data_IF_671589923660
#
_entry.id   IF_671589923660
#
_cell.length_a   1.000
_cell.length_b   1.000
_cell.length_c   1.000
_cell.angle_alpha   90.00
_cell.angle_beta   90.00
_cell.angle_gamma   90.00
#
_symmetry.space_group_name_H-M   'P 1'
#
loop_
_entity.id
_entity.type
_entity.pdbx_description
1 polymer ?
#
# COMPACT_ATOMS: atom_id res chain seq x y z
N UNK A 1 -13.72 23.87 11.10
CA UNK A 1 -14.65 23.99 10.09
C UNK A 1 -15.72 23.26 10.41
N UNK A 2 -16.85 23.99 9.72
CA UNK A 2 -18.67 22.57 9.85
C UNK A 2 -18.31 22.23 8.64
N UNK A 3 -18.84 20.81 9.20
CA UNK A 3 -19.18 19.72 8.12
C UNK A 3 -20.66 19.27 8.72
N UNK A 4 -21.86 19.10 7.72
CA UNK A 4 -22.70 18.48 7.80
C UNK A 4 -22.91 16.95 7.04
N UNK A 5 -23.54 16.07 7.16
CA UNK A 5 -23.33 14.46 6.39
C UNK A 5 -24.86 14.64 6.51
N UNK A 6 -25.47 14.04 5.19
CA UNK A 6 -26.56 13.84 5.06
C UNK A 6 -25.82 12.35 4.50
N UNK A 7 -27.17 11.33 4.64
CA UNK A 7 -27.37 10.21 4.19
C UNK A 7 -28.69 9.37 3.74
N UNK A 8 -29.35 9.09 2.46
CA UNK A 8 -30.59 8.27 2.26
C UNK A 8 -30.20 6.99 2.66
N UNK A 9 -31.69 6.33 4.15
CA UNK A 9 -31.13 5.31 4.27
C UNK A 9 -32.48 4.87 4.86
N UNK A 10 -33.49 4.04 4.19
CA UNK A 10 -34.68 3.61 4.79
C UNK A 10 -34.56 2.51 5.98
N UNK A 11 -34.72 3.40 7.57
CA UNK A 11 -34.63 2.50 8.30
C UNK A 11 -35.88 1.79 9.06
N UNK A 12 -36.12 0.26 9.73
CA UNK A 12 -37.34 0.41 10.48
C UNK A 12 -37.23 0.76 11.91
N UNK A 13 -38.43 0.28 12.83
CA UNK A 13 -37.96 0.87 13.46
C UNK A 13 -37.57 0.24 14.55
N UNK A 14 -36.82 0.64 15.65
CA UNK A 14 -35.71 0.22 16.23
C UNK A 14 -34.01 0.27 15.75
N UNK A 15 -33.98 0.68 15.01
CA UNK A 15 -33.30 1.01 13.87
C UNK A 15 -32.54 2.63 14.32
N UNK A 16 -31.21 2.90 13.88
CA UNK A 16 -30.66 4.35 14.01
C UNK A 16 -29.17 4.31 13.80
N UNK A 17 -28.83 5.26 12.79
CA UNK A 17 -27.50 5.58 12.32
C UNK A 17 -26.85 6.40 12.97
N UNK A 18 -25.74 5.53 12.53
CA UNK A 18 -23.90 6.73 13.40
C UNK A 18 -23.19 6.60 12.60
N UNK A 19 -22.57 8.02 12.79
CA UNK A 19 -21.57 8.49 12.11
C UNK A 19 -20.25 8.24 12.96
N UNK A 20 -19.49 7.25 12.32
CA UNK A 20 -17.82 7.10 12.67
C UNK A 20 -16.69 7.60 11.80
N UNK A 21 -15.25 8.32 12.69
CA UNK A 21 -14.27 8.06 12.18
C UNK A 21 -13.23 8.34 13.00
N UNK A 22 -12.45 8.98 12.14
CA UNK A 22 -10.63 8.93 12.85
C UNK A 22 -10.46 9.94 13.75
N UNK A 23 -11.15 10.91 13.93
CA UNK A 23 -11.17 12.48 14.35
C UNK A 23 -12.56 12.04 15.99
N UNK A 24 -11.75 12.67 16.64
CA UNK A 24 -12.44 13.13 18.15
C UNK A 24 -14.24 13.23 18.15
N UNK A 25 -14.54 14.07 17.48
CA UNK A 25 -15.83 14.06 17.43
C UNK A 25 -16.76 13.14 16.60
N UNK A 26 -16.29 11.98 15.79
CA UNK A 26 -16.60 10.45 15.42
C UNK A 26 -15.87 9.66 16.08
N UNK A 27 -15.47 10.11 17.77
CA UNK A 27 -15.27 8.56 18.20
C UNK A 27 -14.04 8.12 18.01
N UNK A 28 -12.80 8.89 17.35
CA UNK A 28 -10.93 8.67 17.23
C UNK A 28 -11.33 6.57 16.86
N UNK A 29 -12.13 6.80 16.32
CA UNK A 29 -12.00 5.22 15.66
C UNK A 29 -13.10 4.02 16.12
N UNK A 30 -13.21 4.45 17.56
CA UNK A 30 -14.08 3.64 18.42
C UNK A 30 -15.49 4.05 18.50
N UNK A 31 -16.20 2.49 17.48
CA UNK A 31 -17.50 2.71 17.50
C UNK A 31 -18.02 2.52 17.83
N UNK A 32 -18.09 2.71 19.49
CA UNK A 32 -19.49 2.65 20.74
C UNK A 32 -19.25 4.15 21.07
N UNK A 33 -18.44 4.91 20.16
CA UNK A 33 -17.92 6.37 20.69
C UNK A 33 -18.79 7.28 19.15
N UNK A 34 -19.26 6.72 18.42
CA UNK A 34 -19.91 6.45 16.85
C UNK A 34 -21.07 7.87 17.85
N UNK A 35 -20.44 8.95 16.51
CA UNK A 35 -22.33 10.12 16.66
C UNK A 35 -23.15 9.85 16.24
N UNK A 36 -24.30 9.64 17.28
CA UNK A 36 -25.83 9.43 16.98
C UNK A 36 -26.35 9.86 15.52
N UNK A 37 -26.97 9.70 14.41
CA UNK A 37 -27.68 10.83 13.19
C UNK A 37 -29.09 10.79 13.70
N UNK A 38 -29.54 11.92 13.02
CA UNK A 38 -31.09 12.53 13.35
C UNK A 38 -31.38 12.25 12.28
N UNK A 39 -32.83 11.80 12.40
CA UNK A 39 -33.90 10.89 11.41
C UNK A 39 -33.90 12.60 10.72
N UNK A 40 -34.58 12.52 9.43
CA UNK A 40 -35.01 14.43 9.21
C UNK A 40 -36.40 13.88 8.29
N UNK A 41 -36.62 13.31 6.90
CA UNK A 41 -37.30 13.09 6.84
C UNK A 41 -36.99 12.11 5.66
N UNK A 42 -38.27 10.98 4.86
CA UNK A 42 -37.71 10.38 3.80
C UNK A 42 -36.66 9.43 3.42
N UNK A 43 -36.75 8.95 4.42
CA UNK A 43 -35.11 8.16 4.87
C UNK A 43 -34.03 8.95 4.81
N UNK A 44 -33.84 10.26 4.87
CA UNK A 44 -32.84 11.58 5.37
C UNK A 44 -32.42 10.98 6.33
N UNK A 45 -31.06 11.09 6.80
CA UNK A 45 -30.25 11.52 8.19
C UNK A 45 -29.36 12.54 8.00
N UNK A 46 -28.96 12.61 9.10
CA UNK A 46 -28.01 13.65 9.45
C UNK A 46 -27.38 14.09 10.70
N UNK A 47 -25.80 14.42 10.63
CA UNK A 47 -25.34 14.69 11.63
C UNK A 47 -24.39 15.59 11.27
N UNK A 48 -23.64 17.35 12.24
CA UNK A 48 -22.85 18.25 12.09
C UNK A 48 -22.29 17.63 13.10
N UNK A 49 -20.63 17.98 12.67
CA UNK A 49 -19.82 18.10 13.44
C UNK A 49 -18.59 19.67 13.26
N UNK A 50 -17.70 19.98 14.09
CA UNK A 50 -16.76 20.76 14.02
C UNK A 50 -15.80 20.45 14.37
N UNK A 51 -14.63 20.46 12.71
CA UNK A 51 -13.40 19.80 12.95
C UNK A 51 -12.28 21.34 12.35
N UNK A 52 -11.19 20.55 12.67
CA UNK A 52 -10.02 21.71 12.56
C UNK A 52 -9.98 22.22 10.96
N UNK A 53 -9.69 23.45 10.54
CA UNK A 53 -9.72 23.88 9.32
C UNK A 53 -8.50 23.07 8.93
N UNK A 54 -8.41 22.28 7.45
CA UNK A 54 -7.92 21.62 6.55
C UNK A 54 -7.55 20.14 7.00
N UNK A 55 -8.36 19.56 8.62
CA UNK A 55 -7.98 18.67 8.62
C UNK A 55 -8.91 17.54 7.61
N UNK A 56 -8.21 16.57 7.43
CA UNK A 56 -8.65 15.40 6.32
C UNK A 56 -9.27 14.29 7.06
N UNK A 57 -9.80 13.04 7.09
CA UNK A 57 -10.53 12.31 7.95
C UNK A 57 -11.23 11.25 7.43
N UNK A 58 -11.23 10.03 7.77
CA UNK A 58 -12.22 9.01 7.43
C UNK A 58 -13.12 8.72 7.78
N UNK A 59 -14.09 8.46 7.60
CA UNK A 59 -15.15 7.91 8.43
C UNK A 59 -16.06 6.99 7.60
N UNK A 60 -17.19 6.49 8.18
CA UNK A 60 -18.31 5.50 7.50
C UNK A 60 -19.47 5.70 8.37
N UNK A 61 -20.66 4.81 8.13
CA UNK A 61 -21.61 4.50 8.32
C UNK A 61 -22.21 3.38 9.63
N UNK A 62 -22.74 3.30 10.52
CA UNK A 62 -23.13 2.12 11.16
C UNK A 62 -24.64 2.22 11.69
N UNK A 63 -25.35 1.08 11.63
CA UNK A 63 -26.64 0.77 11.64
C UNK A 63 -26.83 -0.22 13.34
N UNK A 64 -27.83 0.50 14.06
CA UNK A 64 -27.50 -0.23 15.55
C UNK A 64 -28.73 -0.49 15.52
N UNK A 65 -29.11 -1.81 15.62
CA UNK A 65 -30.30 -2.48 15.82
C UNK A 65 -30.50 -3.74 17.03
N UNK A 66 -30.79 -3.35 18.62
CA UNK A 66 -31.00 -4.23 19.47
C UNK A 66 -29.63 -5.07 20.26
N UNK A 67 -28.30 -4.07 19.56
CA UNK A 67 -27.42 -4.29 20.78
C UNK A 67 -26.41 -5.46 18.85
N UNK A 68 -26.98 -5.39 17.97
CA UNK A 68 -26.51 -5.54 16.76
C UNK A 68 -25.79 -4.32 15.70
N UNK A 69 -24.42 -4.43 15.58
CA UNK A 69 -23.93 -3.09 14.67
C UNK A 69 -23.62 -4.15 13.13
N UNK A 70 -24.54 -3.11 11.71
CA UNK A 70 -24.59 -3.33 10.77
C UNK A 70 -23.27 -2.27 10.65
N UNK A 71 -22.01 -2.55 9.82
CA UNK A 71 -21.35 -1.24 9.03
C UNK A 71 -21.36 -1.64 7.30
N UNK A 72 -21.35 -0.32 7.00
CA UNK A 72 -20.78 -0.29 5.56
C UNK A 72 -19.91 -1.18 4.96
N UNK A 73 -20.10 -1.72 3.91
CA UNK A 73 -19.12 -2.50 3.44
C UNK A 73 -18.44 -2.13 2.27
N UNK A 74 -16.84 -2.06 1.49
CA UNK A 74 -16.62 -1.56 0.66
C UNK A 74 -15.85 -0.30 0.84
N UNK A 75 -15.02 -0.09 2.07
CA UNK A 75 -14.11 0.67 2.37
C UNK A 75 -14.84 2.17 3.71
N UNK A 76 -14.35 3.21 3.51
CA UNK A 76 -14.33 4.54 4.57
C UNK A 76 -14.40 5.26 3.44
N UNK A 77 -15.35 6.50 3.61
CA UNK A 77 -15.49 7.67 2.79
C UNK A 77 -14.09 8.55 3.39
N UNK A 78 -13.81 9.42 2.56
CA UNK A 78 -12.27 10.24 2.60
C UNK A 78 -13.30 11.50 2.94
N UNK A 79 -13.54 12.36 3.79
CA UNK A 79 -13.43 13.63 3.71
C UNK A 79 -11.65 14.85 3.57
N UNK A 80 -11.69 15.53 2.78
CA UNK A 80 -10.62 16.41 2.56
C UNK A 80 -11.54 17.79 2.00
N UNK A 81 -11.36 18.64 2.82
CA UNK A 81 -11.59 20.22 2.81
C UNK A 81 -10.63 20.55 1.76
N UNK A 82 -11.25 21.97 0.80
CA UNK A 82 -10.81 23.00 -0.02
C UNK A 82 -10.32 23.90 0.47
N UNK A 83 -9.51 24.80 0.43
CA UNK A 83 -8.49 25.78 1.39
C UNK A 83 -9.56 26.81 1.35
N UNK A 84 -9.45 27.05 2.45
CA UNK A 84 -9.89 28.89 2.64
C UNK A 84 -12.09 28.42 2.87
N UNK A 85 -12.24 27.13 2.69
CA UNK A 85 -14.00 26.73 2.87
C UNK A 85 -14.25 26.64 4.39
N UNK A 86 -14.88 26.72 5.02
CA UNK A 86 -15.05 26.53 5.97
C UNK A 86 -16.32 25.91 6.20
N UNK A 87 -17.31 25.90 5.88
CA UNK A 87 -18.66 25.44 5.70
C UNK A 87 -18.48 24.24 4.53
N UNK A 88 -19.49 22.95 5.02
CA UNK A 88 -19.52 22.30 3.87
C UNK A 88 -20.68 21.14 4.19
N UNK A 89 -21.30 20.64 3.18
CA UNK A 89 -22.60 19.85 3.24
C UNK A 89 -22.43 18.85 2.52
N UNK A 90 -21.95 17.50 2.86
CA UNK A 90 -21.93 16.12 2.39
C UNK A 90 -22.74 15.17 2.43
N UNK A 91 -23.51 14.83 1.19
CA UNK A 91 -24.50 14.10 0.57
C UNK A 91 -23.64 12.77 0.06
N UNK A 92 -23.61 11.44 0.76
CA UNK A 92 -23.54 10.56 1.24
C UNK A 92 -24.31 9.50 0.49
N UNK A 93 -23.78 8.45 0.00
CA UNK A 93 -24.85 7.02 -0.37
C UNK A 93 -23.86 5.47 0.86
N UNK A 94 -24.54 4.40 1.12
CA UNK A 94 -24.15 3.91 1.66
C UNK A 94 -23.65 2.78 1.11
N UNK A 95 -22.13 2.58 1.47
CA UNK A 95 -21.24 2.05 0.79
C UNK A 95 -21.60 0.73 1.20
N UNK A 96 -21.57 0.17 -0.39
CA UNK A 96 -21.57 -1.45 -0.46
C UNK A 96 -20.54 -2.31 -1.68
N UNK A 97 -19.77 -3.47 -1.36
CA UNK A 97 -19.17 -3.72 -1.86
C UNK A 97 -19.22 -3.97 -3.57
N UNK A 98 -18.47 -2.80 -4.30
CA UNK A 98 -18.69 -2.75 -5.77
C UNK A 98 -17.63 -4.02 -6.37
N UNK A 99 -18.42 -4.38 -7.67
CA UNK A 99 -16.78 -5.65 -7.94
C UNK A 99 -15.64 -5.07 -8.35
N UNK A 100 -15.39 -4.12 -8.44
CA UNK A 100 -14.59 -3.57 -8.46
C UNK A 100 -13.43 -3.37 -7.61
N UNK A 101 -14.05 -3.72 -6.03
CA UNK A 101 -13.42 -3.94 -4.56
C UNK A 101 -12.16 -4.01 -4.56
N UNK A 102 -11.68 -5.23 -5.23
CA UNK A 102 -10.40 -5.80 -4.79
C UNK A 102 -9.23 -4.96 -6.14
N UNK A 103 -9.79 -3.92 -6.72
CA UNK A 103 -8.67 -3.07 -7.37
C UNK A 103 -8.18 -1.78 -5.91
N UNK A 104 -9.34 -1.75 -5.22
CA UNK A 104 -9.07 -0.62 -3.87
C UNK A 104 -7.96 -1.79 -2.91
N UNK A 105 -7.57 -2.84 -3.25
CA UNK A 105 -6.75 -3.73 -2.14
C UNK A 105 -5.53 -3.42 -2.08
N UNK A 106 -4.84 -2.30 -1.07
CA UNK A 106 -3.35 -2.25 -1.12
C UNK A 106 -2.29 -3.26 -1.72
N UNK A 107 -2.15 -4.61 -1.65
CA UNK A 107 -1.87 -4.98 -3.20
C UNK A 107 -1.34 -4.78 -4.25
N UNK A 108 -2.79 -4.46 -4.48
CA UNK A 108 -3.37 -3.77 -6.39
C UNK A 108 -2.38 -2.10 -6.49
N UNK A 109 -2.98 -1.86 -5.65
CA UNK A 109 -3.18 -0.15 -5.49
C UNK A 109 -1.11 0.19 -5.55
N UNK A 110 -0.58 -0.84 -4.67
CA UNK A 110 0.98 -0.46 -4.79
C UNK A 110 1.73 -1.41 -5.57
N UNK A 111 1.23 -2.42 -6.31
CA UNK A 111 1.94 -3.30 -7.41
C UNK A 111 1.78 -2.59 -8.49
N UNK A 112 1.59 -1.87 -8.66
CA UNK A 112 1.67 -0.40 -10.10
C UNK A 112 0.94 -1.20 -11.76
N UNK A 113 -0.07 -2.61 -11.41
CA UNK A 113 -1.01 -2.91 -12.13
C UNK A 113 -1.99 -1.59 -12.85
N UNK A 114 -2.54 -0.57 -11.19
CA UNK A 114 -3.14 0.72 -11.48
C UNK A 114 -2.37 1.42 -11.55
N UNK A 115 -2.73 2.95 -12.09
CA UNK A 115 -2.54 4.35 -11.84
C UNK A 115 -1.71 4.27 -10.68
N UNK A 116 -0.36 5.28 -10.58
CA UNK A 116 -0.13 5.46 -9.45
C UNK A 116 -1.15 6.50 -9.39
N UNK A 117 -1.49 7.73 -8.41
CA UNK A 117 -1.98 8.42 -7.90
C UNK A 117 -1.11 9.59 -8.11
N UNK A 118 -1.36 10.18 -8.99
CA UNK A 118 -0.64 11.87 -8.98
C UNK A 118 -0.91 12.79 -8.13
N UNK A 119 -0.57 13.12 -7.15
CA UNK A 119 -0.44 14.10 -6.22
C UNK A 119 -0.57 15.04 -6.85
N UNK A 120 -1.24 15.46 -7.80
CA UNK A 120 -1.92 16.93 -8.23
C UNK A 120 -2.25 17.67 -7.22
N UNK A 121 -2.04 18.81 -6.89
CA UNK A 121 -2.73 19.79 -5.90
C UNK A 121 -4.12 20.28 -6.97
N UNK A 122 -5.67 19.93 -6.56
CA UNK A 122 -6.47 20.23 -7.18
C UNK A 122 -6.52 21.70 -6.81
N UNK A 123 -5.94 22.65 -7.83
CA UNK A 123 -5.69 24.18 -8.14
C UNK A 123 -6.99 24.90 -8.39
N UNK A 124 -8.28 24.24 -8.05
CA UNK A 124 -9.80 24.88 -8.28
C UNK A 124 -10.00 25.15 -6.35
N UNK A 125 -9.67 26.24 -5.98
CA UNK A 125 -11.03 26.33 -4.26
C UNK A 125 -12.19 27.57 -5.17
N UNK A 126 -13.32 26.40 -5.66
CA UNK A 126 -13.92 27.14 -6.15
C UNK A 126 -15.20 26.16 -5.35
N UNK A 127 -15.92 27.88 -4.77
CA UNK A 127 -17.15 27.44 -3.83
C UNK A 127 -18.04 26.84 -4.99
N UNK A 128 -18.71 25.78 -4.43
CA UNK A 128 -20.11 25.01 -5.55
C UNK A 128 -20.25 23.68 -5.24
N UNK A 129 -21.07 23.38 -5.81
CA UNK A 129 -21.33 21.85 -6.07
C UNK A 129 -20.18 20.64 -6.59
N UNK A 130 -19.56 19.80 -5.82
CA UNK A 130 -18.55 19.04 -6.00
C UNK A 130 -19.23 17.22 -6.21
N UNK A 131 -19.07 17.02 -7.26
CA UNK A 131 -19.45 15.14 -7.36
C UNK A 131 -18.08 14.84 -7.08
N UNK A 132 -18.41 13.86 -6.51
CA UNK A 132 -17.42 12.71 -6.48
C UNK A 132 -17.63 11.25 -6.78
N UNK A 133 -16.54 9.97 -7.23
CA UNK A 133 -17.06 9.14 -7.44
C UNK A 133 -15.78 8.27 -7.21
N UNK A 134 -16.11 6.99 -6.62
CA UNK A 134 -14.70 6.12 -6.61
C UNK A 134 -14.65 4.79 -8.12
N UNK A 135 -13.87 5.33 -9.15
CA UNK A 135 -13.44 4.26 -9.72
C UNK A 135 -12.17 4.06 -10.25
N UNK A 136 -11.54 2.57 -9.88
CA UNK A 136 -10.37 2.00 -9.51
C UNK A 136 -9.93 1.57 -10.88
N UNK A 137 -11.31 1.49 -11.93
CA UNK A 137 -10.78 0.23 -13.21
C UNK A 137 -11.01 0.87 -14.20
N UNK A 138 -10.48 2.58 -14.52
CA UNK A 138 -10.44 2.69 -15.75
C UNK A 138 -9.68 2.59 -16.61
N UNK A 139 -9.44 2.38 -17.86
CA UNK A 139 -8.11 2.29 -18.58
C UNK A 139 -7.54 4.10 -18.71
N UNK A 140 -6.21 3.45 -19.04
CA UNK A 140 -5.41 4.62 -19.14
C UNK A 140 -6.17 6.10 -20.02
N UNK A 141 -6.76 5.36 -21.58
CA UNK A 141 -7.12 5.88 -22.53
C UNK A 141 -8.88 6.76 -21.83
N UNK A 142 -9.45 6.00 -20.74
CA UNK A 142 -10.36 6.31 -20.47
C UNK A 142 -10.12 7.91 -19.32
N UNK A 143 -11.89 8.28 -18.71
CA UNK A 143 -11.58 9.43 -18.21
C UNK A 143 -13.18 9.18 -17.43
N UNK A 144 -13.79 10.19 -16.94
CA UNK A 144 -14.70 10.18 -16.50
C UNK A 144 -15.59 11.61 -16.45
N UNK A 145 -16.88 11.60 -16.58
CA UNK A 145 -17.77 13.24 -16.98
C UNK A 145 -19.27 12.82 -15.77
N UNK A 146 -19.29 13.66 -15.73
CA UNK A 146 -20.83 13.68 -15.20
C UNK A 146 -21.46 14.51 -16.38
N UNK A 147 -22.74 13.83 -16.34
CA UNK A 147 -23.86 14.20 -17.46
C UNK A 147 -25.17 14.46 -17.18
N UNK A 148 -26.06 14.98 -17.10
CA UNK A 148 -27.38 15.02 -16.36
C UNK A 148 -28.36 16.41 -17.30
N UNK A 149 -29.58 16.64 -16.39
CA UNK A 149 -30.82 17.47 -17.10
C UNK A 149 -29.84 18.86 -16.92
N UNK A 150 -28.83 19.37 -15.97
CA UNK A 150 -28.23 20.38 -15.89
C UNK A 150 -26.96 20.74 -17.14
N UNK A 151 -26.85 20.38 -17.63
CA UNK A 151 -25.98 20.57 -18.86
C UNK A 151 -26.61 20.88 -19.82
N UNK A 152 -25.47 22.05 -20.25
CA UNK A 152 -26.12 22.52 -21.58
C UNK A 152 -26.79 22.00 -22.90
N UNK A 153 -26.23 20.77 -23.04
CA UNK A 153 -26.64 19.43 -23.81
C UNK A 153 -27.48 18.80 -23.42
N UNK A 154 -28.32 18.47 -22.88
CA UNK A 154 -28.89 17.57 -21.66
C UNK A 154 -28.53 16.20 -21.80
N UNK A 155 -27.78 15.51 -20.70
CA UNK A 155 -26.87 14.10 -21.27
C UNK A 155 -26.07 14.12 -22.23
N UNK A 156 -25.20 15.06 -22.78
CA UNK A 156 -24.16 15.22 -23.55
C UNK A 156 -22.88 15.68 -22.71
N UNK A 157 -21.75 15.01 -22.85
CA UNK A 157 -20.12 15.58 -22.80
C UNK A 157 -20.30 16.98 -22.61
N UNK A 158 -19.61 17.46 -22.01
CA UNK A 158 -18.72 19.17 -22.21
C UNK A 158 -17.66 19.12 -21.59
N UNK A 159 -16.90 20.10 -21.71
CA UNK A 159 -15.49 19.98 -21.18
C UNK A 159 -15.87 20.79 -19.84
N UNK A 160 -16.61 21.37 -19.11
CA UNK A 160 -16.79 21.29 -17.99
C UNK A 160 -17.53 19.94 -17.29
N UNK A 161 -17.62 19.46 -17.88
CA UNK A 161 -18.18 18.18 -17.26
C UNK A 161 -17.13 16.53 -16.75
N UNK A 162 -16.07 17.17 -17.01
CA UNK A 162 -14.62 15.92 -17.42
C UNK A 162 -14.57 16.26 -15.79
N UNK A 163 -14.18 14.94 -14.98
CA UNK A 163 -14.04 15.16 -13.80
C UNK A 163 -12.16 14.83 -13.90
N UNK A 164 -11.61 15.25 -12.37
CA UNK A 164 -10.34 15.27 -12.40
C UNK A 164 -10.20 14.03 -12.22
N UNK A 165 -8.73 13.42 -12.15
CA UNK A 165 -8.37 11.93 -10.94
C UNK A 165 -6.67 12.27 -10.38
N UNK A 166 -6.76 13.96 -9.81
CA UNK A 166 -5.75 14.39 -9.25
C UNK A 166 -5.74 13.48 -7.73
N UNK A 167 -6.77 12.99 -7.29
CA UNK A 167 -7.17 12.02 -6.07
C UNK A 167 -7.55 10.70 -6.75
N UNK A 168 -6.85 9.92 -8.00
CA UNK A 168 -7.60 8.86 -7.87
C UNK A 168 -6.60 7.95 -6.62
N UNK A 169 -7.95 6.84 -6.38
CA UNK A 169 -8.94 6.41 -7.61
C UNK A 169 -10.28 7.30 -6.99
N UNK A 170 -10.37 7.83 -6.66
CA UNK A 170 -11.87 9.21 -5.90
C UNK A 170 -11.46 10.18 -7.21
N UNK A 171 -12.63 10.49 -8.37
CA UNK A 171 -13.01 11.06 -9.22
C UNK A 171 -13.38 12.01 -8.71
N UNK A 172 -13.45 13.80 -9.33
CA UNK A 172 -14.09 15.00 -9.03
C UNK A 172 -14.27 16.15 -10.26
N UNK A 173 -15.22 16.68 -9.77
CA UNK A 173 -15.86 17.68 -10.71
C UNK A 173 -16.75 18.76 -9.86
N UNK A 174 -16.25 20.44 -9.78
CA UNK A 174 -17.10 21.14 -9.25
C UNK A 174 -17.54 21.94 -10.25
N UNK A 175 -18.80 22.24 -10.29
CA UNK A 175 -19.84 23.03 -10.62
C UNK A 175 -20.30 24.53 -9.75
N UNK A 176 -20.49 25.62 -10.82
CA UNK A 176 -20.81 26.52 -10.10
C UNK A 176 -22.17 26.02 -9.69
N UNK A 177 -23.07 26.73 -8.32
CA UNK A 177 -24.88 26.44 -7.89
C UNK A 177 -25.93 26.83 -8.86
N UNK A 178 -25.49 27.63 -10.16
CA UNK A 178 -26.04 28.60 -10.60
C UNK A 178 -26.79 27.34 -11.58
N UNK A 179 -25.56 26.64 -11.66
CA UNK A 179 -26.20 25.41 -13.63
C UNK A 179 -26.85 24.58 -12.50
N UNK A 180 -27.14 24.17 -11.46
CA UNK A 180 -27.75 22.91 -11.34
C UNK A 180 -29.47 23.70 -10.67
N UNK A 181 -30.18 23.47 -11.58
CA UNK A 181 -31.70 24.08 -11.39
C UNK A 181 -32.53 22.60 -11.05
N UNK A 182 -32.71 22.55 -9.74
CA UNK A 182 -33.61 21.48 -9.56
C UNK A 182 -35.02 21.28 -9.94
N UNK A 183 -35.68 20.11 -9.82
CA UNK A 183 -34.46 18.73 -9.60
C UNK A 183 -33.43 18.24 -10.85
N UNK A 184 -32.74 17.87 -10.34
CA UNK A 184 -31.45 17.54 -11.12
C UNK A 184 -31.42 16.15 -11.19
N UNK A 185 -31.33 15.38 -12.33
CA UNK A 185 -30.53 13.86 -12.56
C UNK A 185 -29.96 14.23 -13.10
N UNK A 186 -28.51 12.97 -12.37
CA UNK A 186 -27.20 12.68 -13.23
C UNK A 186 -26.76 11.30 -12.98
N UNK A 187 -26.04 11.39 -14.28
CA UNK A 187 -25.25 9.76 -14.24
C UNK A 187 -23.39 10.36 -14.38
N UNK A 188 -22.72 9.17 -13.80
CA UNK A 188 -21.12 9.09 -14.22
C UNK A 188 -21.21 8.26 -15.53
N UNK A 189 -20.30 8.91 -16.52
CA UNK A 189 -20.19 7.91 -17.54
C UNK A 189 -18.55 8.10 -18.04
N UNK A 190 -18.00 6.81 -18.58
CA UNK A 190 -17.28 6.76 -19.12
C UNK A 190 -16.90 7.43 -20.23
N UNK A 191 -15.61 8.16 -20.82
CA UNK A 191 -15.48 9.04 -22.27
C UNK A 191 -13.87 8.59 -22.07
N UNK A 192 -14.09 8.32 -23.56
CA UNK A 192 -12.48 8.29 -24.24
C UNK A 192 -11.86 9.68 -24.39
N UNK A 193 -10.81 9.50 -23.70
CA UNK A 193 -9.82 10.74 -23.86
C UNK A 193 -9.30 11.81 -25.32
N UNK A 194 -9.44 10.26 -26.33
CA UNK A 194 -8.53 10.61 -27.87
C UNK A 194 -10.30 11.48 -28.65
N UNK A 195 -11.61 10.75 -28.08
CA UNK A 195 -12.54 11.26 -29.04
C UNK A 195 -13.80 11.83 -28.52
N UNK A 196 -13.37 12.08 -26.72
CA UNK A 196 -14.43 12.95 -26.17
C UNK A 196 -15.96 12.09 -26.10
N UNK A 197 -15.99 10.73 -26.42
CA UNK A 197 -17.31 10.23 -26.64
C UNK A 197 -16.85 9.33 -25.44
N UNK A 198 -18.22 9.53 -25.42
CA UNK A 198 -18.90 8.34 -24.11
C UNK A 198 -18.57 6.48 -24.36
N UNK A 199 -18.13 6.28 -23.91
CA UNK A 199 -17.70 4.33 -24.11
C UNK A 199 -18.53 3.65 -23.27
N UNK A 200 -19.08 4.28 -22.06
CA UNK A 200 -19.80 3.24 -21.20
C UNK A 200 -20.84 4.73 -19.91
N UNK A 201 -22.14 4.19 -20.17
CA UNK A 201 -22.72 4.85 -19.07
C UNK A 201 -22.60 4.01 -18.21
N UNK A 202 -23.15 4.52 -16.50
CA UNK A 202 -23.32 3.67 -15.48
C UNK A 202 -24.76 2.96 -14.88
N UNK A 203 -24.65 1.92 -15.13
CA UNK A 203 -25.55 1.40 -14.32
C UNK A 203 -26.85 1.49 -13.89
N UNK A 204 -28.11 1.01 -13.90
CA UNK A 204 -29.03 0.99 -12.79
C UNK A 204 -29.80 2.56 -13.57
N UNK A 205 -30.40 3.28 -12.27
CA UNK A 205 -31.14 4.16 -12.57
C UNK A 205 -30.71 5.66 -12.12
N UNK A 206 -31.05 6.64 -13.28
CA UNK A 206 -30.52 8.32 -12.94
C UNK A 206 -29.97 8.12 -11.37
N UNK A 207 -29.31 8.78 -10.70
CA UNK A 207 -29.03 9.91 -9.76
C UNK A 207 -29.79 10.59 -9.62
N UNK A 208 -29.96 11.08 -8.37
CA UNK A 208 -30.51 12.23 -8.38
C UNK A 208 -30.14 13.10 -7.09
N UNK A 209 -29.96 14.20 -7.61
CA UNK A 209 -29.67 15.70 -6.38
C UNK A 209 -30.75 16.15 -5.53
N UNK A 210 -30.37 15.62 -4.25
CA UNK A 210 -31.32 16.37 -3.22
C UNK A 210 -31.81 17.31 -3.03
N UNK A 211 -32.95 18.00 -2.62
CA UNK A 211 -33.16 19.70 -2.43
C UNK A 211 -31.82 20.26 -2.12
N UNK A 212 -31.34 20.58 -2.60
CA UNK A 212 -30.16 21.72 -2.22
C UNK A 212 -30.99 22.82 -1.61
N UNK A 213 -30.67 23.00 -0.40
CA UNK A 213 -31.32 24.55 0.05
C UNK A 213 -29.67 25.34 0.00
N UNK A 214 -29.38 26.60 -1.38
CA UNK A 214 -28.29 26.88 -1.18
C UNK A 214 -27.90 28.14 0.17
N UNK A 215 -27.15 28.01 0.34
CA UNK A 215 -26.57 28.87 1.50
C UNK A 215 -25.40 29.63 1.02
N UNK A 216 -25.23 30.93 1.02
CA UNK A 216 -23.95 31.54 0.41
C UNK A 216 -22.86 31.22 1.33
N UNK A 217 -21.59 30.89 0.70
CA UNK A 217 -20.25 30.35 1.35
C UNK A 217 -20.36 29.18 1.68
N UNK A 218 -20.86 28.26 1.11
CA UNK A 218 -20.86 26.61 1.82
C UNK A 218 -20.64 25.76 0.30
N UNK A 219 -19.68 25.06 0.93
CA UNK A 219 -19.65 23.98 -0.43
C UNK A 219 -20.16 22.64 -0.51
N UNK A 220 -20.99 22.00 -0.91
CA UNK A 220 -21.56 21.11 -1.54
C UNK A 220 -20.82 20.15 -2.11
N UNK A 221 -20.52 18.80 -1.10
CA UNK A 221 -19.64 17.62 -1.90
C UNK A 221 -21.27 16.70 -2.27
N UNK A 222 -21.28 16.24 -3.19
CA UNK A 222 -22.25 15.15 -3.67
C UNK A 222 -21.22 13.90 -3.95
N UNK A 223 -21.18 12.71 -2.81
CA UNK A 223 -19.99 11.72 -2.94
C UNK A 223 -21.17 10.39 -3.75
N UNK A 224 -20.77 10.19 -4.57
CA UNK A 224 -21.93 8.98 -5.74
C UNK A 224 -20.75 7.70 -4.94
N UNK A 225 -20.42 7.28 -4.11
CA UNK A 225 -19.87 6.00 -3.69
C UNK A 225 -18.52 5.35 -4.53
N UNK A 226 -19.52 4.67 -4.82
CA UNK A 226 -18.29 3.61 -6.45
C UNK A 226 -19.13 3.82 -7.43
N UNK A 227 -18.81 4.02 -8.77
CA UNK A 227 -18.89 4.38 -9.80
C UNK A 227 -19.99 2.66 -10.27
N UNK A 228 -21.03 2.37 -10.91
CA UNK A 228 -22.03 1.82 -11.12
C UNK A 228 -21.69 1.00 -12.36
N UNK A 229 -20.52 0.43 -12.92
CA UNK A 229 -20.17 -0.10 -14.50
C UNK A 229 -19.95 -1.39 -14.00
N UNK A 230 -20.80 -2.37 -15.22
CA UNK A 230 -21.04 -3.28 -15.69
C UNK A 230 -19.76 -3.66 -16.64
N UNK A 231 -18.70 -4.33 -16.06
CA UNK A 231 -17.50 -4.62 -16.89
C UNK A 231 -16.96 -5.59 -16.82
N UNK A 232 -16.66 -6.58 -17.67
CA UNK A 232 -16.35 -8.27 -17.41
C UNK A 232 -15.13 -7.99 -16.20
N UNK A 233 -15.72 -8.43 -14.91
CA UNK A 233 -14.22 -8.86 -13.88
C UNK A 233 -12.84 -9.32 -14.64
N UNK A 234 -11.90 -8.26 -14.02
CA UNK A 234 -10.86 -8.62 -14.39
C UNK A 234 -10.54 -10.15 -13.88
N UNK A 235 -9.84 -10.30 -15.13
CA UNK A 235 -9.42 -11.70 -14.78
C UNK A 235 -7.65 -12.07 -14.92
N UNK A 236 -7.36 -12.97 -14.63
CA UNK A 236 -5.50 -13.02 -14.49
C UNK A 236 -5.33 -14.15 -14.36
N UNK A 237 -4.20 -14.49 -14.56
CA UNK A 237 -3.29 -15.96 -14.32
C UNK A 237 -2.25 -15.45 -13.77
N UNK A 238 -1.44 -16.32 -13.32
CA UNK A 238 -0.42 -16.20 -12.57
C UNK A 238 0.34 -17.08 -11.90
N UNK A 239 1.34 -17.41 -11.26
CA UNK A 239 2.21 -18.27 -10.16
C UNK A 239 2.56 -17.78 -9.24
N UNK A 240 2.44 -18.70 -8.04
CA UNK A 240 3.48 -18.11 -6.85
C UNK A 240 4.77 -19.26 -6.57
N UNK A 241 5.19 -18.51 -6.42
CA UNK A 241 6.60 -19.58 -6.66
C UNK A 241 7.76 -18.70 -5.11
N UNK A 242 8.23 -19.57 -4.64
CA UNK A 242 9.54 -19.24 -3.41
C UNK A 242 10.41 -19.02 -4.65
N UNK A 243 11.60 -17.95 -4.08
CA UNK A 243 12.87 -17.39 -4.74
C UNK A 243 13.82 -18.45 -5.08
N UNK A 244 13.88 -19.57 -3.64
CA UNK A 244 14.80 -20.55 -3.80
C UNK A 244 14.68 -21.31 -4.59
N UNK A 245 13.73 -21.60 -5.48
CA UNK A 245 13.19 -22.78 -6.44
C UNK A 245 13.75 -21.92 -7.94
N UNK A 246 13.63 -20.61 -8.21
CA UNK A 246 14.00 -20.04 -9.04
C UNK A 246 15.58 -20.05 -9.45
N UNK A 247 16.35 -21.14 -9.98
CA UNK A 247 18.06 -21.40 -10.33
C UNK A 247 17.56 -21.40 -11.67
N UNK A 248 18.37 -20.50 -11.90
CA UNK A 248 18.83 -19.97 -13.11
C UNK A 248 20.48 -20.64 -13.67
N UNK A 249 20.74 -20.45 -14.82
CA UNK A 249 22.25 -20.58 -15.32
C UNK A 249 23.24 -20.13 -14.41
N UNK A 250 23.29 -18.44 -13.99
CA UNK A 250 23.92 -17.72 -13.14
C UNK A 250 24.10 -17.52 -11.53
N UNK A 251 22.36 -18.87 -10.97
CA UNK A 251 22.83 -19.01 -9.71
C UNK A 251 23.86 -19.63 -9.04
N UNK A 252 23.77 -18.82 -7.54
CA UNK A 252 24.91 -19.74 -7.16
C UNK A 252 24.14 -20.90 -5.63
N UNK A 253 23.66 -22.14 -6.58
CA UNK A 253 23.09 -23.23 -5.99
C UNK A 253 21.67 -22.95 -5.59
N UNK A 254 20.96 -21.89 -5.70
CA UNK A 254 20.36 -21.59 -4.81
C UNK A 254 19.46 -20.25 -5.87
N UNK A 255 17.80 -20.14 -6.16
CA UNK A 255 17.39 -19.34 -6.54
C UNK A 255 17.77 -17.86 -5.70
N UNK A 256 17.69 -16.86 -7.12
CA UNK A 256 18.14 -15.31 -6.30
C UNK A 256 17.16 -14.08 -6.76
N UNK A 257 17.41 -13.20 -5.92
CA UNK A 257 16.56 -12.01 -6.13
C UNK A 257 16.83 -11.66 -7.98
N UNK A 258 17.96 -11.78 -8.75
CA UNK A 258 17.95 -11.14 -9.77
C UNK A 258 17.39 -12.22 -10.64
N UNK A 259 17.36 -13.73 -10.24
CA UNK A 259 16.48 -14.70 -10.87
C UNK A 259 14.78 -14.30 -11.29
N UNK A 260 14.36 -13.29 -10.65
CA UNK A 260 13.04 -12.67 -10.31
C UNK A 260 12.91 -11.69 -11.69
N UNK A 261 14.12 -11.12 -12.20
CA UNK A 261 14.21 -10.70 -13.77
C UNK A 261 13.46 -11.59 -14.70
N UNK A 262 14.27 -12.64 -14.78
CA UNK A 262 14.24 -13.92 -15.62
C UNK A 262 12.80 -14.37 -15.51
N UNK A 263 12.18 -14.30 -14.33
CA UNK A 263 10.87 -14.55 -14.23
C UNK A 263 9.69 -13.44 -14.84
N UNK A 264 10.09 -12.44 -14.41
CA UNK A 264 9.39 -11.19 -15.12
C UNK A 264 9.51 -11.45 -16.66
N UNK A 265 10.17 -11.67 -17.63
CA UNK A 265 10.59 -11.84 -18.65
C UNK A 265 9.15 -13.40 -19.08
N UNK A 266 9.86 -14.22 -18.32
CA UNK A 266 8.71 -15.59 -18.96
C UNK A 266 7.75 -15.20 -18.61
N UNK A 267 6.53 -14.54 -17.65
CA UNK A 267 5.16 -14.33 -17.11
C UNK A 267 5.04 -13.46 -18.70
N UNK A 268 5.66 -12.33 -19.03
CA UNK A 268 5.05 -11.79 -20.22
C UNK A 268 5.50 -12.44 -21.03
N UNK A 269 5.88 -13.32 -21.39
CA UNK A 269 6.14 -13.97 -23.02
C UNK A 269 4.63 -14.90 -22.87
N UNK A 270 4.65 -15.92 -21.70
CA UNK A 270 3.30 -16.41 -21.29
C UNK A 270 2.27 -15.86 -20.90
N UNK A 271 1.99 -14.38 -20.59
CA UNK A 271 0.62 -13.56 -20.95
C UNK A 271 0.07 -13.78 -19.67
N UNK A 272 1.15 -13.87 -18.89
CA UNK A 272 0.67 -13.96 -17.22
C UNK A 272 0.47 -12.19 -16.56
N UNK A 273 0.00 -12.29 -16.09
CA UNK A 273 -0.12 -11.24 -15.14
C UNK A 273 0.01 -10.43 -13.70
N UNK A 274 0.45 -11.48 -13.05
CA UNK A 274 1.07 -11.73 -11.86
C UNK A 274 2.08 -12.48 -11.26
N UNK A 275 3.03 -12.02 -10.61
CA UNK A 275 3.83 -13.42 -9.66
C UNK A 275 3.86 -13.24 -8.21
N UNK A 276 3.43 -13.90 -7.76
CA UNK A 276 2.95 -14.06 -6.38
C UNK A 276 4.41 -14.81 -5.60
N UNK A 277 5.33 -13.80 -5.11
CA UNK A 277 6.54 -14.68 -4.59
C UNK A 277 6.08 -15.11 -2.95
N UNK A 278 6.55 -16.09 -2.64
CA UNK A 278 6.69 -16.54 -1.24
C UNK A 278 7.61 -15.48 -0.24
N UNK A 279 7.23 -14.98 1.05
CA UNK A 279 8.14 -14.79 1.94
C UNK A 279 9.64 -14.70 1.68
N UNK A 280 10.30 -13.85 1.45
CA UNK A 280 11.57 -13.61 1.10
C UNK A 280 12.30 -13.05 2.55
N UNK A 281 11.94 -13.10 3.70
CA UNK A 281 12.57 -12.48 4.44
C UNK A 281 13.03 -13.57 5.03
N UNK A 282 14.39 -12.92 5.96
CA UNK A 282 15.31 -13.86 6.74
C UNK A 282 14.76 -15.02 7.76
N UNK A 283 15.33 -16.18 7.22
CA UNK A 283 14.41 -17.73 8.41
C UNK A 283 15.79 -18.24 8.54
N UNK A 284 17.10 -17.33 9.01
CA UNK A 284 18.28 -18.13 8.91
C UNK A 284 18.21 -18.03 10.67
N UNK A 285 18.09 -19.54 11.19
CA UNK A 285 18.38 -19.75 12.84
C UNK A 285 19.56 -21.05 12.95
N UNK A 286 19.62 -21.65 12.28
CA UNK A 286 20.37 -22.97 12.24
C UNK A 286 21.68 -22.84 11.05
N UNK A 287 21.63 -22.01 10.14
CA UNK A 287 22.43 -22.51 9.04
C UNK A 287 22.52 -24.14 8.74
N UNK A 288 21.06 -24.69 8.54
CA UNK A 288 20.86 -25.82 7.92
C UNK A 288 19.34 -25.61 6.88
N UNK A 289 19.10 -26.97 6.39
CA UNK A 289 17.88 -26.75 5.65
C UNK A 289 16.89 -26.64 6.72
N UNK A 290 16.76 -26.77 7.87
CA UNK A 290 15.72 -26.35 8.70
C UNK A 290 15.13 -25.06 8.26
N UNK A 291 16.10 -23.82 8.08
CA UNK A 291 15.78 -22.40 8.00
C UNK A 291 15.13 -22.02 6.32
N UNK A 292 14.74 -23.23 5.61
CA UNK A 292 14.43 -22.84 4.28
C UNK A 292 12.79 -22.85 4.39
N UNK A 293 12.00 -22.92 5.46
CA UNK A 293 10.68 -23.15 5.68
C UNK A 293 10.40 -21.11 5.48
N UNK A 294 9.61 -20.61 4.06
CA UNK A 294 9.60 -18.74 4.61
C UNK A 294 8.85 -18.44 5.44
N UNK A 295 7.77 -18.88 5.88
CA UNK A 295 7.02 -18.21 6.89
C UNK A 295 7.46 -18.50 8.12
N UNK A 296 8.80 -18.91 8.30
CA UNK A 296 9.54 -18.79 9.66
C UNK A 296 10.47 -17.91 9.81
N UNK A 297 9.79 -16.45 9.11
CA UNK A 297 10.69 -15.68 9.48
C UNK A 297 11.28 -14.38 10.53
N UNK A 298 12.37 -14.31 10.95
CA UNK A 298 12.79 -13.97 11.70
C UNK A 298 12.91 -12.27 12.43
N UNK A 299 12.84 -11.48 10.95
CA UNK A 299 12.51 -10.27 10.48
C UNK A 299 11.10 -10.25 9.78
N UNK A 300 10.75 -8.98 10.00
CA UNK A 300 10.04 -8.04 9.08
C UNK A 300 10.37 -7.29 7.67
N UNK A 301 11.53 -7.14 8.66
CA UNK A 301 12.65 -6.26 7.83
C UNK A 301 13.57 -6.61 6.81
N UNK A 302 14.51 -7.78 7.48
CA UNK A 302 15.36 -7.88 6.79
C UNK A 302 14.99 -9.47 5.72
N UNK A 303 15.78 -9.20 4.71
CA UNK A 303 15.38 -10.45 3.21
C UNK A 303 16.78 -11.42 3.82
N UNK A 304 16.18 -12.26 3.15
CA UNK A 304 17.20 -13.58 3.40
C UNK A 304 18.35 -13.57 2.83
N UNK A 305 19.63 -13.73 3.33
CA UNK A 305 21.17 -13.51 2.70
C UNK A 305 21.45 -14.53 1.64
N UNK A 306 20.62 -15.81 2.03
CA UNK A 306 20.73 -16.56 0.71
C UNK A 306 20.51 -16.30 -0.73
N UNK A 307 19.76 -15.47 -0.81
CA UNK A 307 19.17 -15.25 -2.16
C UNK A 307 19.88 -13.70 -2.64
N UNK A 308 20.51 -12.99 -2.38
CA UNK A 308 21.66 -12.09 -2.84
C UNK A 308 22.42 -13.21 -3.79
N UNK A 309 22.58 -11.90 -5.00
CA UNK A 309 23.25 -13.09 -6.10
C UNK A 309 24.82 -11.92 -5.89
N UNK A 310 25.98 -12.76 -5.13
CA UNK A 310 27.06 -12.17 -5.08
C UNK A 310 27.88 -11.22 -6.07
N UNK A 311 27.98 -11.65 -6.61
CA UNK A 311 29.05 -10.82 -8.30
C UNK A 311 28.13 -9.01 -8.41
N UNK A 312 26.58 -8.98 -8.24
CA UNK A 312 26.33 -7.78 -8.30
C UNK A 312 26.48 -6.97 -6.90
N UNK A 313 26.63 -7.85 -5.52
CA UNK A 313 27.30 -7.10 -4.60
C UNK A 313 28.31 -6.33 -5.10
N UNK A 314 29.57 -7.38 -5.06
CA UNK A 314 30.90 -6.89 -5.10
C UNK A 314 31.37 -7.97 -5.61
N UNK A 315 32.72 -8.04 -6.47
CA UNK A 315 33.37 -8.95 -6.82
C UNK A 315 34.42 -8.73 -6.28
N UNK A 316 35.29 -9.75 -5.76
CA UNK A 316 36.69 -10.18 -4.91
C UNK A 316 37.88 -9.95 -5.44
N UNK A 317 38.78 -8.83 -5.18
CA UNK A 317 39.76 -8.38 -6.09
C UNK A 317 41.22 -9.50 -5.97
N UNK A 318 41.21 -11.00 -5.56
CA UNK A 318 41.91 -12.09 -5.70
C UNK A 318 40.80 -12.64 -6.60
N UNK A 319 41.34 -12.84 -7.89
CA UNK A 319 41.09 -13.66 -9.30
C UNK A 319 40.95 -15.10 -8.92
N UNK A 320 42.13 -15.76 -8.12
CA UNK A 320 41.80 -16.79 -7.84
C UNK A 320 40.91 -17.20 -6.67
N UNK A 321 40.84 -16.50 -5.65
CA UNK A 321 39.54 -17.01 -4.56
C UNK A 321 38.35 -16.38 -5.82
N UNK A 322 38.06 -15.93 -6.72
CA UNK A 322 36.78 -15.48 -6.93
C UNK A 322 36.65 -16.94 -7.90
N UNK A 323 37.73 -17.36 -8.73
CA UNK A 323 37.34 -18.31 -9.71
C UNK A 323 37.14 -19.74 -8.55
N UNK A 324 37.37 -20.00 -7.32
CA UNK A 324 37.04 -21.11 -6.36
C UNK A 324 35.64 -20.77 -6.42
N UNK A 325 35.26 -19.05 -5.80
CA UNK A 325 33.93 -19.02 -5.79
C UNK A 325 33.14 -19.48 -6.53
N UNK A 326 33.48 -18.83 -7.88
CA UNK A 326 32.40 -19.27 -9.04
C UNK A 326 32.23 -20.85 -9.56
N UNK A 327 33.55 -21.33 -9.16
CA UNK A 327 33.87 -22.96 -9.43
C UNK A 327 32.66 -23.44 -8.47
N UNK A 328 32.52 -23.40 -7.05
CA UNK A 328 31.64 -23.88 -6.50
C UNK A 328 30.40 -23.52 -6.70
N UNK A 329 29.93 -22.19 -6.76
CA UNK A 329 28.88 -22.14 -7.00
C UNK A 329 28.34 -23.12 -8.37
N UNK A 330 28.91 -22.98 -9.71
CA UNK A 330 28.99 -23.74 -10.57
C UNK A 330 28.30 -25.13 -9.91
N UNK A 331 29.16 -25.95 -9.09
CA UNK A 331 28.61 -27.33 -8.74
C UNK A 331 27.91 -27.16 -7.89
N UNK A 332 27.20 -26.34 -7.03
CA UNK A 332 26.20 -26.34 -5.90
C UNK A 332 25.21 -26.33 -7.27
N UNK A 333 24.95 -25.27 -7.86
CA UNK A 333 24.35 -25.18 -9.27
C UNK A 333 23.33 -26.15 -10.00
N UNK A 334 24.50 -27.01 -10.31
CA UNK A 334 24.18 -28.63 -10.73
C UNK A 334 23.66 -29.32 -9.92
N UNK A 335 23.20 -29.25 -8.72
CA UNK A 335 22.95 -30.41 -8.17
C UNK A 335 21.04 -30.48 -7.94
N UNK A 336 20.98 -31.87 -8.35
CA UNK A 336 19.30 -31.79 -8.35
C UNK A 336 18.47 -31.32 -7.39
N UNK A 337 18.77 -31.09 -6.18
CA UNK A 337 18.26 -30.03 -4.60
C UNK A 337 18.72 -28.83 -4.32
N UNK A 338 18.80 -28.04 -3.49
CA UNK A 338 19.55 -27.13 -2.91
C UNK A 338 19.93 -27.69 -1.96
N UNK A 339 20.95 -27.86 -1.84
CA UNK A 339 22.43 -27.92 -0.86
C UNK A 339 22.37 -26.89 0.08
N UNK A 340 21.57 -26.22 1.12
CA UNK A 340 20.90 -25.51 1.70
C UNK A 340 22.51 -24.95 2.60
N UNK A 341 23.13 -25.78 3.62
CA UNK A 341 24.37 -25.59 4.36
C UNK A 341 25.37 -25.30 3.15
N UNK A 342 26.10 -25.91 2.16
CA UNK A 342 26.97 -25.35 1.33
C UNK A 342 26.52 -24.25 0.34
N UNK A 343 25.15 -23.97 0.21
CA UNK A 343 25.17 -22.63 -0.39
C UNK A 343 25.31 -21.39 0.93
N UNK A 344 24.75 -21.84 2.21
CA UNK A 344 24.78 -20.58 3.04
C UNK A 344 26.12 -20.49 3.85
N UNK A 345 27.13 -21.60 3.53
CA UNK A 345 28.38 -21.19 3.75
C UNK A 345 29.20 -20.87 2.66
N UNK A 346 28.87 -21.33 1.33
CA UNK A 346 29.55 -20.84 0.75
C UNK A 346 29.27 -19.17 0.50
N UNK A 347 28.07 -18.55 0.81
CA UNK A 347 28.18 -17.17 0.50
C UNK A 347 28.26 -16.36 1.57
N UNK A 348 27.89 -16.56 2.65
CA UNK A 348 28.34 -16.22 4.09
C UNK A 348 30.26 -16.34 4.15
N UNK A 349 30.78 -17.01 3.47
CA UNK A 349 32.39 -16.93 3.15
C UNK A 349 32.92 -16.01 2.45
N UNK A 350 31.93 -15.62 1.06
CA UNK A 350 31.99 -14.23 0.41
C UNK A 350 31.81 -13.52 0.69
N UNK A 351 30.62 -12.91 1.29
CA UNK A 351 30.50 -11.70 2.18
C UNK A 351 31.55 -11.15 3.38
N UNK A 352 31.90 -12.01 4.17
CA UNK A 352 33.12 -12.08 4.69
C UNK A 352 34.01 -11.46 4.18
N UNK A 353 34.81 -12.01 3.44
CA UNK A 353 35.82 -11.60 2.17
C UNK A 353 35.51 -10.25 1.56
N UNK A 354 34.47 -10.21 1.53
CA UNK A 354 34.20 -8.77 0.44
C UNK A 354 34.21 -8.05 1.42
N UNK A 355 33.41 -8.03 2.64
CA UNK A 355 33.66 -7.09 3.65
C UNK A 355 34.71 -6.68 4.48
N UNK A 356 35.97 -6.99 4.27
CA UNK A 356 37.14 -7.17 4.54
C UNK A 356 38.16 -6.07 3.36
N UNK A 357 37.38 -6.23 2.49
CA UNK A 357 37.63 -5.46 1.06
C UNK A 357 37.27 -4.42 0.93
N UNK A 358 36.22 -3.84 0.94
CA UNK A 358 35.37 -2.64 1.00
C UNK A 358 34.11 -2.17 1.96
N UNK A 359 33.89 -3.35 2.76
CA UNK A 359 33.39 -2.51 4.25
C UNK A 359 34.01 -1.46 4.37
N UNK A 360 34.97 -1.35 4.80
CA UNK A 360 35.14 0.32 5.59
C UNK A 360 34.79 1.59 4.39
N UNK A 361 35.06 1.27 3.52
CA UNK A 361 34.44 2.60 2.66
C UNK A 361 32.93 2.56 2.14
N UNK A 362 32.60 1.20 2.52
CA UNK A 362 31.01 1.38 1.93
C UNK A 362 30.37 2.18 3.90
N UNK A 363 30.80 1.39 4.61
CA UNK A 363 30.08 2.01 6.12
C UNK A 363 30.85 3.30 5.85
N UNK A 364 31.35 3.94 5.35
CA UNK A 364 31.83 5.44 5.46
C UNK A 364 30.68 6.05 4.08
N UNK A 365 30.54 5.81 3.26
CA UNK A 365 29.41 5.87 2.59
C UNK A 365 28.23 6.98 2.98
N UNK A 366 27.86 8.33 2.16
CA UNK A 366 26.73 8.54 2.40
C UNK A 366 25.36 8.06 2.21
N UNK A 367 25.47 7.09 1.17
CA UNK A 367 24.41 6.10 1.25
C UNK A 367 24.31 4.93 2.31
N UNK A 368 24.80 4.65 2.96
CA UNK A 368 24.62 3.90 4.00
C UNK A 368 24.59 4.54 4.92
N UNK A 369 25.12 6.08 5.75
CA UNK A 369 25.12 6.21 7.10
C UNK A 369 23.38 7.00 7.03
N UNK A 370 22.99 7.35 5.52
CA UNK A 370 21.39 7.59 5.49
C UNK A 370 20.40 5.83 6.13
N UNK A 371 20.78 5.10 5.60
CA UNK A 371 20.12 3.95 5.54
C UNK A 371 20.36 3.22 7.08
N UNK A 372 21.54 3.37 7.25
CA UNK A 372 21.67 3.23 9.36
C UNK A 372 21.05 4.36 9.91
N UNK A 373 20.78 5.32 9.85
CA UNK A 373 19.82 6.60 10.63
C UNK A 373 18.58 6.18 10.35
N UNK A 374 18.18 5.96 9.25
CA UNK A 374 16.46 5.07 8.76
C UNK A 374 16.22 4.16 9.35
N UNK A 375 16.88 2.78 9.65
CA UNK A 375 16.92 1.90 9.98
C UNK A 375 17.51 1.41 11.14
N UNK A 376 18.01 1.99 11.91
CA UNK A 376 18.70 1.83 13.39
C UNK A 376 18.04 1.66 14.41
N UNK A 377 16.12 1.23 14.38
CA UNK A 377 15.87 0.84 15.67
C UNK A 377 15.51 -0.47 15.40
N UNK A 378 15.42 -0.97 14.35
CA UNK A 378 15.32 -2.51 14.16
C UNK A 378 16.75 -3.09 13.48
N UNK A 379 17.55 -2.74 12.78
CA UNK A 379 18.49 -2.79 12.01
C UNK A 379 19.89 -3.12 13.18
N UNK A 380 19.70 -2.39 14.73
CA UNK A 380 20.83 -2.75 15.55
C UNK A 380 20.82 -4.06 16.47
N UNK A 381 19.56 -3.90 16.98
CA UNK A 381 18.76 -5.31 17.84
C UNK A 381 18.96 -6.59 16.37
N UNK A 382 18.91 -6.31 15.16
CA UNK A 382 18.93 -7.71 14.03
C UNK A 382 19.98 -8.00 13.96
N UNK A 383 21.49 -7.35 14.04
CA UNK A 383 22.90 -7.48 14.01
C UNK A 383 23.14 -8.36 15.19
N UNK A 384 22.82 -7.49 16.00
CA UNK A 384 23.28 -8.06 17.52
C UNK A 384 22.50 -9.53 17.56
N UNK A 385 21.71 -9.52 17.19
CA UNK A 385 20.72 -11.03 17.15
C UNK A 385 21.52 -12.14 16.29
N UNK A 386 21.68 -11.57 15.24
CA UNK A 386 22.52 -12.74 14.23
C UNK A 386 23.81 -12.77 15.15
N UNK A 387 24.67 -12.11 15.56
CA UNK A 387 26.01 -12.07 15.94
C UNK A 387 25.94 -13.31 17.50
N UNK A 388 25.06 -13.01 18.33
CA UNK A 388 25.18 -13.83 19.51
C UNK A 388 24.49 -14.95 19.13
N UNK A 389 23.50 -15.04 18.08
CA UNK A 389 23.51 -16.70 17.44
C UNK A 389 24.56 -17.36 16.97
N UNK A 390 25.60 -16.67 16.22
CA UNK A 390 26.31 -17.05 15.61
C UNK A 390 27.53 -17.43 16.41
N UNK A 391 27.61 -16.57 17.19
CA UNK A 391 28.99 -16.61 18.21
C UNK A 391 28.67 -18.06 19.46
N UNK A 392 27.36 -17.84 20.07
CA UNK A 392 26.85 -18.88 20.80
C UNK A 392 26.45 -19.85 20.45
N UNK A 393 26.63 -20.21 19.27
CA UNK A 393 25.77 -21.88 18.03
C UNK A 393 24.64 -22.13 19.05
N UNK A 394 23.83 -20.93 18.93
CA UNK A 394 22.41 -21.06 19.09
C UNK A 394 21.33 -20.00 18.88
N UNK A 395 20.68 -20.57 18.25
CA UNK A 395 19.05 -19.22 18.23
C UNK A 395 18.42 -18.90 19.27
N UNK A 396 18.30 -20.45 20.10
CA UNK A 396 17.58 -20.00 21.41
C UNK A 396 18.11 -18.85 22.47
N UNK A 397 17.71 -18.11 22.66
CA UNK A 397 17.95 -16.76 23.27
C UNK A 397 17.97 -16.75 25.00
N UNK A 398 17.05 -17.66 25.32
CA UNK A 398 17.33 -18.31 26.72
C UNK A 398 18.75 -18.79 27.48
N UNK A 399 19.06 -19.23 26.09
CA UNK A 399 20.33 -19.82 26.58
C UNK A 399 21.47 -19.18 26.52
N UNK A 400 21.57 -17.43 26.34
CA UNK A 400 22.41 -16.80 25.93
C UNK A 400 23.06 -15.69 27.33
N UNK A 401 23.20 -16.66 28.26
CA UNK A 401 23.34 -15.97 29.48
C UNK A 401 22.80 -14.70 30.25
N UNK A 402 23.60 -13.62 30.09
CA UNK A 402 23.38 -12.38 30.37
C UNK A 402 22.26 -11.58 29.29
N UNK A 403 22.39 -11.90 27.90
CA UNK A 403 21.51 -11.81 26.84
C UNK A 403 20.45 -12.29 26.95
N UNK A 404 19.53 -13.49 27.75
CA UNK A 404 18.87 -13.94 27.74
C UNK A 404 17.74 -13.41 27.67
N UNK A 405 17.63 -12.12 28.24
CA UNK A 405 16.56 -11.07 28.14
C UNK A 405 16.77 -10.04 27.50
N UNK A 406 16.11 -9.31 26.85
CA UNK A 406 16.25 -8.61 25.47
C UNK A 406 16.78 -6.65 26.10
N UNK A 407 18.14 -6.25 26.36
CA UNK A 407 18.04 -5.23 27.29
C UNK A 407 18.33 -3.66 26.01
N UNK A 408 18.27 -2.57 25.73
CA UNK A 408 18.57 -1.77 24.84
C UNK A 408 20.13 -1.34 25.41
N UNK A 409 20.22 -1.33 26.58
CA UNK A 409 21.76 -0.81 26.74
C UNK A 409 22.51 -1.89 26.23
N UNK A 410 22.54 -3.27 26.53
CA UNK A 410 23.24 -4.46 26.52
C UNK A 410 23.31 -4.22 24.69
N UNK A 411 22.69 -4.11 24.23
CA UNK A 411 22.52 -3.95 22.91
C UNK A 411 23.16 -3.09 22.15
N UNK A 412 23.31 -1.92 22.79
CA UNK A 412 23.81 -0.68 22.55
C UNK A 412 25.25 -0.49 22.69
N UNK A 413 25.64 -1.42 23.63
CA UNK A 413 27.11 -1.56 24.91
C UNK A 413 27.43 -2.86 23.34
N UNK A 414 27.04 -3.70 23.42
CA UNK A 414 27.94 -4.84 22.23
C UNK A 414 27.85 -4.23 20.57
N UNK A 415 27.30 -2.88 20.24
CA UNK A 415 27.01 -2.53 19.05
C UNK A 415 27.85 -1.24 18.63
N UNK A 416 28.93 -1.26 20.01
CA UNK A 416 29.83 0.58 20.09
C UNK A 416 30.85 -0.06 18.94
N UNK A 417 30.91 0.97 18.76
CA UNK A 417 32.42 0.96 17.55
C UNK A 417 33.62 0.66 18.80
N UNK A 418 33.36 1.38 19.90
CA UNK A 418 34.93 0.59 20.82
C UNK A 418 34.51 -1.54 21.08
N UNK A 419 33.63 -1.41 21.06
CA UNK A 419 33.20 -3.16 21.16
C UNK A 419 34.02 -4.00 20.39
N UNK A 420 34.67 -5.21 20.95
CA UNK A 420 35.49 -6.68 20.56
C UNK A 420 34.54 -7.35 19.70
N UNK A 421 32.90 -7.01 19.96
CA UNK A 421 31.98 -7.58 18.93
C UNK A 421 31.78 -6.54 17.54
N UNK A 422 32.13 -5.30 17.30
CA UNK A 422 31.68 -4.30 16.29
C UNK A 422 32.03 -4.96 15.21
N UNK A 423 33.47 -5.23 14.93
CA UNK A 423 34.06 -5.59 13.72
C UNK A 423 33.00 -6.83 13.04
N UNK A 424 32.60 -8.24 13.89
CA UNK A 424 31.37 -8.96 13.30
C UNK A 424 30.33 -8.28 13.19
N UNK A 425 29.99 -7.38 14.01
CA UNK A 425 28.46 -6.66 14.02
C UNK A 425 28.08 -5.70 12.26
N UNK A 426 29.38 -5.03 12.70
CA UNK A 426 30.05 -4.40 10.96
C UNK A 426 29.22 -5.13 9.95
N UNK A 427 30.22 -5.77 9.88
CA UNK A 427 29.92 -7.02 8.85
C UNK A 427 28.22 -7.22 8.68
N UNK A 428 27.72 -7.98 9.98
CA UNK A 428 26.22 -7.74 9.76
C UNK A 428 25.26 -6.48 9.25
N UNK A 429 26.00 -5.59 9.42
CA UNK A 429 25.11 -4.39 8.80
C UNK A 429 25.59 -3.87 7.30
N UNK A 430 26.55 -4.68 6.65
CA UNK A 430 26.98 -4.72 5.55
C UNK A 430 26.08 -5.59 4.44
N UNK A 431 26.09 -6.44 5.40
CA UNK A 431 25.22 -7.66 4.37
C UNK A 431 23.50 -6.71 4.80
N UNK A 432 23.53 -6.60 5.69
CA UNK A 432 21.89 -6.22 5.82
C UNK A 432 21.67 -5.13 4.89
N UNK A 433 22.80 -3.69 3.90
CA UNK A 433 22.59 -3.11 3.61
C UNK A 433 22.05 -3.55 2.37
N UNK A 434 22.47 -5.16 1.94
CA UNK A 434 21.76 -5.12 0.41
C UNK A 434 20.91 -6.09 0.64
N UNK A 435 20.12 -6.60 1.95
CA UNK A 435 19.61 -7.54 2.25
C UNK A 435 18.25 -6.13 3.29
N UNK A 436 18.00 -5.33 2.76
CA UNK A 436 16.68 -4.44 2.89
C UNK A 436 15.86 -3.72 1.79
N UNK A 437 15.01 -3.70 1.85
CA UNK A 437 14.05 -3.19 0.59
C UNK A 437 14.47 -1.58 0.62
N UNK A 438 14.98 -1.69 -0.33
CA UNK A 438 15.81 0.01 -0.54
C UNK A 438 14.28 1.07 -1.12
N UNK A 439 14.93 2.39 0.00
CA UNK A 439 13.62 3.52 -0.38
C UNK A 439 13.57 3.68 -2.10
N UNK A 440 14.45 3.20 -2.52
CA UNK A 440 14.59 3.59 -4.07
C UNK A 440 13.05 3.13 -4.86
N UNK A 441 12.76 1.74 -4.03
CA UNK A 441 11.64 1.00 -4.88
C UNK A 441 10.24 1.19 -4.12
N UNK A 442 10.11 2.51 -3.86
CA UNK A 442 9.08 2.90 -3.31
C UNK A 442 8.41 3.82 -4.02
#
# INVERSE_FOLDING_TARGET
MRVTFFIEYHTRWGQQLFLSGGIEALGSGNEERALPMQYVDDGWWTATIDADEGCTFTYGYLLRENGVCLKEWGGEHCFRPTFGISTYRVYDEWLQISRDHVFLSSAIRQSGIFRKATEKEDSASTLGVRFEVTAPALLPQETLAVVGSFTGHPWSVEEGCLMSDARYPVWSVTFPPEILRLPVEYKFVVVDKSTCRIVAWEEGENRRLPLLVERAGETIVVNGGHLRLFRPLWKGAGVAVPVFSLRSESSWGIGEFLDLEKMVDWAVLTGQRFIQVLPVNDTTMWHTWLDSYPYRANSVYALHPAYLHLPAVGRLADEKEMARFEQEATRLNALPAVDYEAVTRLKSEYMRILFREVGADTLASSSYRRFFDENKKWLVPYAAFCYLRDTLHTPVFSEWGEYAEYDERKVACLSDVESDAYPVIAGYYFCLLYTSPSPRDS
#
